data_IF_024743416585
#
_entry.id   IF_024743416585
#
_cell.length_a   1.000
_cell.length_b   1.000
_cell.length_c   1.000
_cell.angle_alpha   90.00
_cell.angle_beta   90.00
_cell.angle_gamma   90.00
#
_symmetry.space_group_name_H-M   'P 1'
#
loop_
_entity.id
_entity.type
_entity.pdbx_description
1 polymer ?
#
# COMPACT_ATOMS: atom_id res chain seq x y z
N UNK A 1 -3.19 9.23 12.98
CA UNK A 1 -3.26 10.31 11.57
C UNK A 1 -2.20 10.46 10.53
N UNK A 2 -1.03 10.57 11.25
CA UNK A 2 0.02 10.89 10.02
C UNK A 2 0.42 9.25 9.39
N UNK A 3 0.19 8.43 9.71
CA UNK A 3 0.14 6.95 9.11
C UNK A 3 -0.43 6.56 7.77
N UNK A 4 -1.43 6.63 7.86
CA UNK A 4 -2.68 6.65 7.23
C UNK A 4 -2.53 7.66 5.76
N UNK A 5 -1.90 8.65 6.16
CA UNK A 5 -1.51 9.72 4.65
C UNK A 5 -0.39 9.38 3.85
N UNK A 6 0.64 8.46 4.33
CA UNK A 6 1.38 7.97 4.05
C UNK A 6 1.33 6.71 3.25
N UNK A 7 0.64 6.06 3.72
CA UNK A 7 -0.68 4.85 3.03
C UNK A 7 -1.51 5.09 1.30
N UNK A 8 -1.88 5.90 1.60
CA UNK A 8 -2.53 6.29 0.36
C UNK A 8 -1.72 6.70 -0.59
N UNK A 9 -0.85 7.31 -0.96
CA UNK A 9 -0.24 7.28 -1.93
C UNK A 9 0.97 5.96 -2.39
N UNK A 10 1.26 5.02 -1.85
CA UNK A 10 2.03 3.67 -1.67
C UNK A 10 0.92 3.14 -2.20
N UNK A 11 -0.51 3.05 -1.94
CA UNK A 11 -1.29 2.07 -2.47
C UNK A 11 -1.88 2.68 -3.62
N UNK A 12 -1.89 4.44 -4.25
CA UNK A 12 -1.75 4.56 -5.38
C UNK A 12 -0.69 4.25 -6.39
N UNK A 13 0.08 4.02 -5.86
CA UNK A 13 1.13 3.54 -7.08
C UNK A 13 1.36 2.06 -7.42
N UNK A 14 0.82 1.16 -6.26
CA UNK A 14 0.56 -0.23 -6.94
C UNK A 14 -1.14 -0.07 -7.46
N UNK A 15 -1.78 0.48 -7.75
CA UNK A 15 -2.99 0.81 -8.25
C UNK A 15 -2.40 0.65 -10.13
N UNK A 16 -1.33 1.31 -10.59
CA UNK A 16 -0.98 1.38 -11.93
C UNK A 16 0.37 -0.32 -11.79
N UNK A 17 0.43 -1.17 -10.81
CA UNK A 17 0.71 -2.40 -11.01
C UNK A 17 1.54 -2.84 -9.92
N UNK A 18 1.94 -3.98 -9.72
CA UNK A 18 2.76 -4.77 -8.48
C UNK A 18 4.14 -3.91 -8.72
N UNK A 19 4.41 -3.73 -7.47
CA UNK A 19 5.52 -2.52 -7.44
C UNK A 19 6.86 -3.55 -6.33
N UNK A 20 7.85 -3.40 -6.41
CA UNK A 20 8.96 -3.55 -5.42
C UNK A 20 9.14 -3.27 -4.15
N UNK A 21 9.24 -3.87 -3.11
CA UNK A 21 9.15 -3.03 -1.43
C UNK A 21 10.32 -2.14 -1.66
N UNK A 22 11.46 -2.51 -2.45
CA UNK A 22 12.56 -1.94 -2.08
C UNK A 22 12.54 -0.44 -3.31
N UNK A 23 11.61 -0.73 -4.24
CA UNK A 23 11.53 0.70 -4.80
C UNK A 23 10.23 1.77 -3.82
N UNK A 24 9.30 0.90 -3.22
CA UNK A 24 8.68 1.74 -2.35
C UNK A 24 9.52 2.34 -1.63
N UNK A 25 10.30 1.84 -0.61
CA UNK A 25 10.98 2.27 -0.03
C UNK A 25 12.09 3.32 -0.28
N UNK A 26 12.70 3.24 -1.32
CA UNK A 26 13.74 4.40 -1.97
C UNK A 26 12.22 5.84 -2.30
N UNK A 27 11.15 5.68 -2.34
CA UNK A 27 9.91 6.39 -2.75
C UNK A 27 9.60 7.20 -1.62
N UNK A 28 9.30 6.39 -0.73
CA UNK A 28 8.49 6.22 1.14
C UNK A 28 9.44 6.30 2.14
N UNK A 29 10.16 7.10 2.96
CA UNK A 29 10.91 6.72 3.76
C UNK A 29 10.17 6.20 4.94
N UNK A 30 10.49 4.97 5.25
CA UNK A 30 9.40 4.32 6.41
C UNK A 30 8.42 3.30 5.39
N UNK A 31 8.33 3.34 4.23
CA UNK A 31 7.12 2.09 3.51
C UNK A 31 7.21 0.75 3.86
N UNK A 32 8.11 -0.22 4.52
CA UNK A 32 8.11 -1.38 5.23
C UNK A 32 7.07 -1.36 6.50
N UNK A 33 7.38 -0.30 7.68
CA UNK A 33 6.43 -0.16 8.22
C UNK A 33 4.97 0.25 7.68
N UNK A 34 4.76 0.59 7.08
CA UNK A 34 3.53 1.48 6.17
C UNK A 34 2.75 -0.03 5.42
N UNK A 35 3.72 -0.84 4.84
CA UNK A 35 3.19 -1.81 4.22
C UNK A 35 2.65 -2.86 4.95
N UNK A 36 3.63 -3.69 6.22
CA UNK A 36 3.18 -4.34 6.83
C UNK A 36 1.88 -4.05 7.66
N UNK A 37 1.76 -3.00 7.81
CA UNK A 37 0.42 -2.37 8.19
C UNK A 37 -0.76 -2.62 7.33
N UNK A 38 -0.73 -2.19 6.16
CA UNK A 38 -1.60 -2.56 4.58
C UNK A 38 -1.99 -3.86 4.90
N UNK A 39 -0.55 -5.18 4.89
CA UNK A 39 -0.67 -6.14 4.91
C UNK A 39 -1.43 -6.89 6.26
N UNK A 40 -1.16 -6.45 7.58
CA UNK A 40 -2.06 -6.31 8.71
C UNK A 40 -3.74 -5.96 8.48
N UNK A 41 -3.99 -5.48 7.43
CA UNK A 41 -5.01 -5.04 7.73
C UNK A 41 -6.24 -5.60 6.28
N UNK A 42 -4.81 -6.53 5.27
CA UNK A 42 -5.37 -7.21 4.05
C UNK A 42 -5.95 -6.27 3.15
N UNK A 43 -5.39 -5.19 3.17
CA UNK A 43 -4.93 -4.56 2.03
C UNK A 43 -3.80 -4.53 0.67
N UNK A 44 -3.34 -5.21 1.13
CA UNK A 44 -1.98 -5.67 0.30
C UNK A 44 -1.29 -6.92 0.38
N UNK A 45 -0.54 -7.60 -0.53
CA UNK A 45 -0.49 -9.08 -0.27
C UNK A 45 0.79 -8.67 -0.89
N UNK A 46 2.40 -10.03 0.28
CA UNK A 46 3.48 -9.99 -0.78
C UNK A 46 3.76 -10.74 -1.97
N UNK A 47 4.12 -10.10 -2.98
CA UNK A 47 4.07 -10.74 -4.28
C UNK A 47 5.85 -11.00 -4.17
N UNK A 48 6.02 -11.84 -5.49
CA UNK A 48 7.69 -12.28 -5.66
C UNK A 48 7.80 -11.25 -7.36
N UNK A 49 8.38 -10.55 -7.55
CA UNK A 49 8.49 -9.75 -9.01
C UNK A 49 10.28 -10.15 -9.26
N UNK A 50 9.95 -11.17 -10.47
CA UNK A 50 11.16 -11.45 -10.91
C UNK A 50 12.58 -11.96 -9.44
N UNK A 51 12.06 -12.96 -8.57
CA UNK A 51 12.86 -13.23 -7.62
C UNK A 51 12.81 -11.63 -6.08
N UNK A 52 12.92 -10.93 -6.64
CA UNK A 52 12.68 -9.92 -5.37
C UNK A 52 11.25 -9.62 -5.07
N UNK A 53 11.01 -9.40 -3.55
CA UNK A 53 10.42 -8.86 -2.70
C UNK A 53 9.51 -7.97 -3.14
N UNK A 54 8.26 -8.15 -3.57
CA UNK A 54 7.14 -7.54 -4.20
C UNK A 54 5.69 -7.05 -3.65
N UNK A 55 5.36 -6.09 -3.67
CA UNK A 55 3.90 -5.52 -3.14
C UNK A 55 2.98 -5.86 -4.02
N UNK A 56 1.69 -6.29 -4.26
CA UNK A 56 0.69 -6.05 -4.53
C UNK A 56 -0.88 -5.66 -4.23
N UNK A 57 -1.58 -5.06 -5.06
CA UNK A 57 -2.99 -4.72 -4.47
C UNK A 57 -3.50 -6.13 -4.08
N UNK A 58 -4.56 -6.11 -3.10
CA UNK A 58 -5.52 -6.82 -2.52
C UNK A 58 -6.88 -6.42 -3.39
N UNK A 59 -7.98 -7.47 -3.49
CA UNK A 59 -9.22 -6.56 -3.82
C UNK A 59 -9.43 -5.64 -2.77
N UNK A 60 -9.31 -6.02 -1.58
CA UNK A 60 -9.96 -4.91 -0.69
C UNK A 60 -8.49 -3.82 -0.56
N UNK A 61 -7.40 -4.13 -1.24
CA UNK A 61 -6.86 -2.56 -1.52
C UNK A 61 -7.44 -1.78 -2.53
N UNK A 62 -7.72 -2.65 -3.42
CA UNK A 62 -8.24 -1.78 -4.40
C UNK A 62 -9.57 -1.06 -4.59
N UNK A 63 -10.41 -2.21 -3.74
CA UNK A 63 -12.04 -1.16 -3.12
C UNK A 63 -11.37 0.01 -2.02
N UNK A 64 -10.46 0.30 -1.41
CA UNK A 64 -10.11 1.14 -0.52
C UNK A 64 -9.80 2.21 -1.31
N UNK A 65 -9.17 2.06 -2.31
CA UNK A 65 -8.66 2.95 -3.24
C UNK A 65 -9.61 3.74 -4.05
N UNK A 66 -10.26 2.41 -4.36
CA UNK A 66 -11.48 3.25 -5.38
C UNK A 66 -12.78 3.89 -5.02
N UNK A 67 -12.94 3.38 -3.84
CA UNK A 67 -14.37 4.04 -3.13
C UNK A 67 -13.32 5.68 -2.43
N UNK A 68 -12.43 5.84 -2.75
CA UNK A 68 -11.74 7.22 -2.52
C UNK A 68 -11.38 7.06 -0.80
N UNK A 69 -10.33 7.56 -0.71
CA UNK A 69 -10.00 7.99 0.82
C UNK A 69 -10.74 8.64 1.09
N UNK A 70 -11.69 9.00 1.33
CA UNK A 70 -13.13 9.13 2.13
C UNK A 70 -13.15 8.26 3.64
N UNK A 71 -12.26 8.06 4.43
CA UNK A 71 -12.15 7.97 5.70
C UNK A 71 -12.41 9.42 6.29
N UNK A 72 -13.49 9.69 5.33
CA UNK A 72 -14.12 11.14 5.99
C UNK A 72 -15.68 10.71 7.54
N UNK A 73 -15.13 11.40 8.29
CA UNK A 73 -16.13 11.65 9.52
C UNK A 73 -16.62 10.63 10.38
N UNK A 74 -16.24 10.20 11.40
CA UNK A 74 -16.36 10.07 12.60
C UNK A 74 -15.26 9.33 13.83
N UNK A 75 -14.10 9.78 13.75
CA UNK A 75 -13.18 9.32 14.74
C UNK A 75 -12.31 10.44 15.35
#
# INVERSE_FOLDING_TARGET
RETLDRAIPILADLQSGDTKTEELQKKYPLAERVVAGLVADGLVSYCDIGGEQGVRLTENGEEFVKRGARISSKF
#
